data_IF_780435126402
#
_entry.id   IF_780435126402
#
_cell.length_a   1.000
_cell.length_b   1.000
_cell.length_c   1.000
_cell.angle_alpha   90.00
_cell.angle_beta   90.00
_cell.angle_gamma   90.00
#
_symmetry.space_group_name_H-M   'P 1'
#
loop_
_entity.id
_entity.type
_entity.pdbx_description
1 polymer ?
#
# COMPACT_ATOMS: atom_id res chain seq x y z
N UNK A 1 9.51 -3.32 12.05
CA UNK A 1 8.51 -2.83 10.57
C UNK A 1 8.78 -1.62 9.51
N UNK A 2 8.52 -1.70 8.33
CA UNK A 2 9.15 -0.87 7.41
C UNK A 2 7.29 -0.55 6.59
N UNK A 3 7.80 0.60 6.20
CA UNK A 3 6.57 1.04 5.42
C UNK A 3 6.99 1.04 3.69
N UNK A 4 6.11 0.33 3.09
CA UNK A 4 5.82 0.17 2.09
C UNK A 4 4.85 1.21 1.10
N UNK A 5 5.27 1.86 0.10
CA UNK A 5 4.17 2.63 -0.78
C UNK A 5 3.43 1.73 -1.91
N UNK A 6 2.60 1.74 -1.80
CA UNK A 6 1.24 0.54 -2.61
C UNK A 6 0.74 1.59 -3.85
N UNK A 7 1.01 1.34 -5.18
CA UNK A 7 -0.07 1.47 -6.17
C UNK A 7 -0.94 0.52 -6.85
N UNK A 8 -2.34 1.00 -6.16
CA UNK A 8 -3.33 -0.42 -7.03
C UNK A 8 -4.42 -0.05 -7.51
N UNK A 9 -5.02 -1.04 -7.64
CA UNK A 9 -6.06 -1.23 -8.61
C UNK A 9 -6.92 -1.72 -7.75
N UNK A 10 -8.20 -1.73 -7.82
CA UNK A 10 -9.28 -2.40 -6.88
C UNK A 10 -9.61 -3.44 -8.44
N UNK A 11 -9.94 -4.62 -7.71
CA UNK A 11 -10.15 -5.61 -8.80
C UNK A 11 -11.16 -6.32 -8.78
N UNK A 12 -12.10 -5.25 -9.76
CA UNK A 12 -13.76 -5.66 -9.48
C UNK A 12 -14.37 -5.31 -11.00
N UNK A 13 -13.69 -5.90 -11.95
CA UNK A 13 -13.99 -5.89 -13.42
C UNK A 13 -14.12 -4.51 -14.00
N UNK A 14 -14.55 -3.80 -13.44
CA UNK A 14 -14.86 -2.12 -13.71
C UNK A 14 -12.85 -1.83 -14.40
N UNK A 15 -13.39 -1.11 -15.74
CA UNK A 15 -11.67 -0.64 -15.81
C UNK A 15 -12.24 0.90 -15.65
N UNK A 16 -11.10 0.93 -14.40
CA UNK A 16 -10.88 2.39 -14.21
C UNK A 16 -9.40 2.41 -14.36
N UNK A 17 -9.14 3.33 -14.81
CA UNK A 17 -7.69 4.06 -15.21
C UNK A 17 -6.59 4.64 -14.10
N UNK A 18 -7.54 4.90 -12.68
CA UNK A 18 -7.49 5.47 -11.16
C UNK A 18 -6.45 4.38 -10.63
N UNK A 19 -5.25 4.86 -10.79
CA UNK A 19 -4.11 3.75 -9.96
C UNK A 19 -4.63 4.70 -8.66
N UNK A 20 -4.70 4.13 -7.29
CA UNK A 20 -4.81 4.46 -5.73
C UNK A 20 -3.58 4.40 -5.46
N UNK A 21 -3.61 5.24 -3.99
CA UNK A 21 -2.02 4.57 -3.65
C UNK A 21 -2.58 4.97 -2.04
N UNK A 22 -1.71 4.28 -1.15
CA UNK A 22 -1.91 3.67 -0.35
C UNK A 22 -0.37 3.26 0.96
N UNK A 23 -0.22 3.96 1.66
CA UNK A 23 0.87 3.30 2.90
C UNK A 23 0.85 1.86 3.37
N UNK A 24 1.73 0.84 3.59
CA UNK A 24 1.51 -0.24 4.25
C UNK A 24 2.66 -0.36 5.14
N UNK A 25 2.44 -0.66 6.65
CA UNK A 25 3.23 -0.89 7.32
C UNK A 25 3.90 -2.55 7.26
N UNK A 26 4.66 -3.37 7.00
CA UNK A 26 4.90 -5.14 7.10
C UNK A 26 6.21 -4.95 7.26
N UNK A 27 6.61 -6.60 7.82
CA UNK A 27 7.75 -6.89 8.25
C UNK A 27 8.95 -7.03 6.65
N UNK A 28 8.14 -7.04 5.46
CA UNK A 28 8.99 -7.64 4.09
C UNK A 28 7.51 -7.49 2.89
N UNK A 29 8.57 -7.66 1.74
CA UNK A 29 7.65 -7.18 0.70
C UNK A 29 6.17 -8.48 0.33
N UNK A 30 6.86 -9.58 0.82
CA UNK A 30 5.76 -10.89 0.47
C UNK A 30 4.06 -10.36 1.74
N UNK A 31 4.58 -10.07 2.52
CA UNK A 31 3.22 -10.06 3.05
C UNK A 31 2.66 -8.73 3.02
N UNK A 32 2.98 -7.64 2.09
CA UNK A 32 2.45 -6.51 1.31
C UNK A 32 1.60 -6.88 0.34
N UNK A 33 2.14 -8.07 -0.37
CA UNK A 33 1.65 -9.20 -1.54
C UNK A 33 0.48 -9.63 -0.95
N UNK A 34 0.40 -10.27 0.00
CA UNK A 34 -0.47 -11.17 0.60
C UNK A 34 -1.64 -10.63 1.40
N UNK A 35 -1.43 -9.00 1.55
CA UNK A 35 -2.41 -8.22 2.13
C UNK A 35 -3.55 -7.86 0.95
N UNK A 36 -2.62 -7.31 -0.44
CA UNK A 36 -3.37 -6.87 -0.94
C UNK A 36 -3.94 -8.33 -2.17
N UNK A 37 -3.69 -9.04 -1.94
CA UNK A 37 -4.02 -10.14 -2.31
C UNK A 37 -6.07 -10.59 -1.59
N UNK A 38 -5.76 -10.48 -0.25
CA UNK A 38 -6.89 -10.71 0.27
C UNK A 38 -7.70 -9.83 0.34
N UNK A 39 -7.58 -8.54 0.28
CA UNK A 39 -8.58 -7.17 0.06
C UNK A 39 -9.25 -6.98 -1.63
N UNK A 40 -7.99 -8.19 -2.36
CA UNK A 40 -8.60 -8.23 -4.06
C UNK A 40 -8.25 -6.77 -4.67
N UNK A 41 -6.91 -6.32 -4.28
CA UNK A 41 -6.34 -5.55 -5.05
C UNK A 41 -5.40 -5.72 -6.09
N UNK A 42 -5.27 -4.86 -7.20
CA UNK A 42 -4.24 -5.71 -7.91
C UNK A 42 -2.94 -4.65 -7.92
N UNK A 43 -1.75 -5.00 -7.64
CA UNK A 43 -0.60 -4.27 -7.53
C UNK A 43 0.19 -3.79 -8.33
N UNK A 44 -0.09 -2.48 -8.89
CA UNK A 44 0.55 -2.13 -10.10
C UNK A 44 1.97 -1.23 -9.84
N UNK A 45 1.93 -0.93 -8.46
CA UNK A 45 3.78 -0.51 -8.27
C UNK A 45 3.96 -0.55 -6.62
N UNK A 46 5.39 -1.25 -6.19
CA UNK A 46 5.11 -1.43 -4.76
C UNK A 46 6.85 -1.27 -4.78
N UNK A 47 6.90 -0.29 -3.24
CA UNK A 47 8.14 -0.15 -3.25
C UNK A 47 8.31 0.72 -1.95
N UNK A 48 9.76 -0.09 -0.88
CA UNK A 48 9.93 0.22 0.31
C UNK A 48 9.90 1.97 0.46
N UNK A 49 10.15 2.22 1.81
CA UNK A 49 9.94 4.24 1.98
C UNK A 49 10.92 3.63 3.18
N UNK A 50 12.02 4.53 2.93
CA UNK A 50 12.85 5.09 4.25
C UNK A 50 11.66 5.71 5.17
N UNK A 51 11.99 6.08 6.77
CA UNK A 51 11.27 6.69 7.01
C UNK A 51 11.23 8.15 6.50
N UNK A 52 11.92 8.61 6.47
CA UNK A 52 12.32 9.92 5.91
C UNK A 52 11.54 10.57 4.80
N UNK A 53 11.67 9.31 3.70
CA UNK A 53 10.75 9.36 2.45
C UNK A 53 9.45 9.19 2.95
N UNK A 54 9.04 8.32 3.88
CA UNK A 54 7.47 8.61 4.24
C UNK A 54 7.37 9.50 4.82
N UNK A 55 8.16 10.58 5.44
CA UNK A 55 7.78 11.67 6.23
C UNK A 55 7.63 12.41 5.28
N UNK A 56 8.38 12.40 4.08
CA UNK A 56 8.48 13.54 2.98
C UNK A 56 6.89 13.74 2.48
N UNK A 57 6.52 12.36 2.27
CA UNK A 57 5.30 11.88 1.25
C UNK A 57 3.97 12.24 2.45
N UNK A 58 4.19 12.16 3.90
CA UNK A 58 2.96 12.37 4.43
C UNK A 58 2.96 14.04 4.58
N UNK A 59 3.79 14.84 4.05
CA UNK A 59 3.76 16.48 4.27
C UNK A 59 3.28 16.68 3.00
N UNK A 60 3.30 16.05 2.12
CA UNK A 60 3.10 15.91 0.22
C UNK A 60 1.30 16.09 0.65
N UNK A 61 1.04 14.96 1.53
CA UNK A 61 -0.61 14.87 1.52
C UNK A 61 -0.92 14.24 2.59
N UNK A 62 -1.74 15.78 3.25
CA UNK A 62 -2.58 15.57 4.41
C UNK A 62 -3.74 14.38 4.26
N UNK A 63 -3.82 13.87 3.35
CA UNK A 63 -4.95 12.52 3.17
C UNK A 63 -4.66 11.10 3.16
N UNK A 64 -3.35 11.04 3.34
CA UNK A 64 -2.66 9.83 3.02
C UNK A 64 -3.46 8.57 3.84
N UNK A 65 -3.29 7.18 3.38
CA UNK A 65 -4.19 6.14 3.76
C UNK A 65 -2.76 5.46 4.61
N UNK A 66 -3.04 4.82 6.04
CA UNK A 66 -2.10 3.96 6.16
C UNK A 66 -2.98 2.88 6.71
N UNK A 67 -2.26 1.78 6.53
CA UNK A 67 -2.87 0.58 6.93
C UNK A 67 -1.23 -0.65 7.47
N UNK A 68 -2.03 -1.33 8.52
CA UNK A 68 -1.07 -2.18 9.15
C UNK A 68 -1.37 -3.40 8.64
N UNK A 69 -0.60 -4.09 7.82
CA UNK A 69 -0.28 -5.77 7.74
C UNK A 69 -1.07 -6.48 8.49
N UNK A 70 -0.16 -6.52 9.92
CA UNK A 70 -1.15 -7.37 11.20
C UNK A 70 -2.46 -7.51 11.66
N UNK A 71 -3.21 -6.13 10.76
CA UNK A 71 -4.83 -6.18 11.16
C UNK A 71 -5.73 -6.76 10.19
N UNK A 72 -4.81 -7.52 9.12
CA UNK A 72 -5.44 -8.19 7.90
C UNK A 72 -4.92 -9.76 8.03
N UNK A 73 -3.64 -9.87 8.43
CA UNK A 73 -3.57 -11.42 8.44
C UNK A 73 -3.05 -12.39 9.07
N UNK A 74 -3.69 -11.56 10.38
CA UNK A 74 -4.10 -12.51 11.68
C UNK A 74 -5.56 -13.05 11.82
#
# INVERSE_FOLDING_TARGET
>A
MKVYKLNYQHHKGIVDDNVLTMFVTADNQDEVEAFAKKLHYKIEHLSPLTKKEFEDEKAKDSHYRLEHVDHYLN
#
